data_IF_367894004018
#
_entry.id   IF_367894004018
#
_cell.length_a   1.000
_cell.length_b   1.000
_cell.length_c   1.000
_cell.angle_alpha   90.00
_cell.angle_beta   90.00
_cell.angle_gamma   90.00
#
_symmetry.space_group_name_H-M   'P 1'
#
loop_
_entity.id
_entity.type
_entity.pdbx_description
1 polymer ?
#
# COMPACT_ATOMS: atom_id res chain seq x y z
N UNK A 1 -59.05 -31.19 -18.21
CA UNK A 1 -57.86 -31.38 -18.93
C UNK A 1 -57.39 -30.03 -18.38
N UNK A 2 -56.08 -30.72 -17.31
CA UNK A 2 -55.25 -30.46 -16.59
C UNK A 2 -54.14 -29.68 -17.76
N UNK A 3 -53.64 -28.44 -17.92
CA UNK A 3 -52.80 -28.02 -19.01
C UNK A 3 -51.73 -27.39 -17.69
N UNK A 4 -50.12 -28.65 -17.41
CA UNK A 4 -49.67 -28.00 -16.95
C UNK A 4 -48.63 -26.78 -16.65
N UNK A 5 -48.27 -26.23 -15.96
CA UNK A 5 -47.15 -25.28 -15.65
C UNK A 5 -45.77 -25.38 -15.74
N UNK A 6 -45.47 -24.97 -16.41
CA UNK A 6 -43.87 -25.79 -16.72
C UNK A 6 -43.13 -24.29 -16.31
N UNK A 7 -41.99 -24.71 -14.91
CA UNK A 7 -41.21 -23.53 -14.29
C UNK A 7 -40.83 -22.45 -14.72
N UNK A 8 -40.45 -21.17 -14.12
CA UNK A 8 -39.55 -20.22 -14.33
C UNK A 8 -38.58 -21.14 -13.45
N UNK A 9 -37.38 -21.55 -13.80
CA UNK A 9 -36.31 -21.81 -12.89
C UNK A 9 -35.22 -21.16 -13.63
N UNK A 10 -34.73 -20.35 -13.69
CA UNK A 10 -33.78 -19.68 -13.89
C UNK A 10 -32.97 -19.30 -12.61
N UNK A 11 -32.01 -20.08 -11.62
CA UNK A 11 -31.69 -20.26 -10.92
C UNK A 11 -30.25 -19.05 -10.63
N UNK A 12 -31.06 -17.92 -10.42
CA UNK A 12 -30.10 -16.71 -10.13
C UNK A 12 -29.49 -17.12 -9.12
N UNK A 13 -28.22 -17.77 -9.18
CA UNK A 13 -27.69 -18.13 -7.74
C UNK A 13 -26.89 -16.48 -7.90
N UNK A 14 -27.51 -16.05 -6.16
CA UNK A 14 -27.22 -14.84 -5.79
C UNK A 14 -25.38 -14.45 -5.65
N UNK A 15 -25.14 -13.48 -7.23
CA UNK A 15 -23.45 -13.57 -6.92
C UNK A 15 -23.26 -13.20 -5.46
N UNK A 16 -22.62 -14.27 -4.67
CA UNK A 16 -21.67 -13.45 -3.72
C UNK A 16 -20.87 -12.51 -3.88
N UNK A 17 -21.35 -11.67 -4.39
CA UNK A 17 -20.52 -10.14 -4.05
C UNK A 17 -19.47 -10.65 -2.31
N UNK A 18 -18.25 -11.37 -2.68
CA UNK A 18 -17.40 -11.41 -1.80
C UNK A 18 -17.10 -9.97 -1.50
N UNK A 19 -17.80 -9.24 -0.07
CA UNK A 19 -17.08 -8.03 0.27
C UNK A 19 -15.27 -7.98 0.49
N UNK A 20 -14.95 -8.11 -0.24
CA UNK A 20 -13.39 -7.86 -0.90
C UNK A 20 -13.72 -6.41 -0.54
N UNK A 21 -12.60 -6.01 0.83
CA UNK A 21 -12.31 -4.74 1.28
C UNK A 21 -12.13 -4.22 -0.32
N UNK A 22 -12.57 -2.98 -0.94
CA UNK A 22 -11.75 -2.46 -1.90
C UNK A 22 -10.38 -2.22 -1.40
N UNK A 23 -9.12 -2.72 -2.02
CA UNK A 23 -8.18 -2.36 -1.89
C UNK A 23 -7.66 -0.75 -2.44
N UNK A 24 -7.70 0.27 -1.98
CA UNK A 24 -7.55 1.66 -2.26
C UNK A 24 -5.86 1.63 -1.66
N UNK A 25 -5.15 1.46 -2.51
CA UNK A 25 -3.48 1.66 -2.96
C UNK A 25 -3.11 3.26 -1.92
N UNK A 26 -3.83 4.32 -2.67
CA UNK A 26 -3.50 5.55 -2.42
C UNK A 26 -4.18 5.86 -0.39
N UNK A 27 -4.82 5.11 -0.32
CA UNK A 27 -5.49 6.10 0.68
C UNK A 27 -4.72 4.75 1.71
N UNK A 28 -4.50 3.61 1.74
CA UNK A 28 -3.60 2.76 2.26
C UNK A 28 -2.33 3.40 2.78
N UNK A 29 -1.72 3.64 1.64
CA UNK A 29 -0.97 4.57 1.86
C UNK A 29 -0.52 5.42 2.75
N UNK A 30 -1.43 6.46 2.67
CA UNK A 30 -1.26 7.61 3.78
C UNK A 30 -2.13 7.32 4.87
N UNK A 31 -3.10 6.46 5.38
CA UNK A 31 -3.09 5.80 6.78
C UNK A 31 -1.74 5.12 7.09
N UNK A 32 -1.02 4.06 6.17
CA UNK A 32 0.30 3.50 6.54
C UNK A 32 1.18 4.41 6.95
N UNK A 33 1.29 5.61 6.23
CA UNK A 33 2.49 6.45 6.59
C UNK A 33 1.78 7.31 8.06
N UNK A 34 0.49 7.95 8.23
CA UNK A 34 0.12 8.46 9.44
C UNK A 34 0.60 7.67 10.95
N UNK A 35 0.53 6.67 10.23
CA UNK A 35 0.63 5.40 11.72
C UNK A 35 2.58 5.33 11.84
N UNK A 36 3.51 4.99 10.77
CA UNK A 36 4.74 5.19 10.69
C UNK A 36 4.99 6.35 11.26
N UNK A 37 4.57 7.96 11.02
CA UNK A 37 4.94 8.30 11.89
C UNK A 37 4.64 8.66 12.98
N UNK A 38 3.29 7.98 13.90
CA UNK A 38 2.98 7.84 14.83
C UNK A 38 4.00 7.07 15.97
N UNK A 39 4.13 5.93 14.91
CA UNK A 39 5.58 4.94 15.98
C UNK A 39 6.63 5.50 16.02
N UNK A 40 7.01 6.44 15.02
CA UNK A 40 8.23 7.03 14.87
C UNK A 40 8.28 7.91 15.91
N UNK A 41 7.08 8.93 16.50
CA UNK A 41 6.90 9.78 17.46
C UNK A 41 7.22 8.80 18.76
N UNK A 42 6.45 8.22 19.21
CA UNK A 42 5.88 7.05 20.19
C UNK A 42 7.86 6.29 20.26
N UNK A 43 8.07 6.29 19.23
CA UNK A 43 9.78 5.43 19.89
C UNK A 43 10.65 6.65 20.36
N UNK A 44 10.87 7.57 19.43
CA UNK A 44 11.32 8.60 19.86
C UNK A 44 11.21 9.11 21.55
N UNK A 45 9.85 9.58 21.82
CA UNK A 45 9.45 9.60 23.05
C UNK A 45 10.16 8.35 24.12
N UNK A 46 10.20 6.94 23.80
CA UNK A 46 10.57 6.05 24.42
C UNK A 46 12.17 5.97 24.72
N UNK A 47 12.66 6.45 23.68
CA UNK A 47 14.03 6.30 23.40
C UNK A 47 15.38 7.20 23.17
N UNK A 48 14.65 8.35 22.95
CA UNK A 48 15.36 9.93 22.86
C UNK A 48 14.98 9.95 21.23
N UNK A 49 14.99 11.84 21.45
CA UNK A 49 14.19 12.37 19.93
C UNK A 49 15.91 12.75 19.25
N UNK A 50 16.76 12.75 19.30
CA UNK A 50 18.79 12.69 19.17
C UNK A 50 19.60 11.85 18.69
N UNK A 51 18.35 10.68 18.26
CA UNK A 51 19.37 9.62 18.06
C UNK A 51 20.52 9.68 16.69
N UNK A 52 19.71 10.35 16.01
CA UNK A 52 20.98 10.50 14.99
C UNK A 52 20.87 9.13 13.95
N UNK A 53 21.39 8.98 12.88
CA UNK A 53 21.32 7.96 11.61
C UNK A 53 22.13 7.04 11.98
N UNK A 54 21.56 5.54 11.72
CA UNK A 54 22.53 4.79 11.54
C UNK A 54 22.96 4.53 10.02
N UNK A 55 24.14 3.97 10.07
CA UNK A 55 24.92 4.15 8.83
C UNK A 55 25.22 3.07 8.73
N UNK A 56 24.86 2.16 7.55
CA UNK A 56 24.62 3.33 5.98
C UNK A 56 23.19 3.22 5.46
N UNK A 57 22.59 2.74 6.14
CA UNK A 57 21.17 3.22 6.41
C UNK A 57 20.28 1.82 5.40
N UNK A 58 19.45 2.27 4.73
CA UNK A 58 18.66 0.93 3.90
C UNK A 58 18.06 1.29 2.34
N UNK A 59 18.89 0.88 1.75
CA UNK A 59 19.03 0.86 0.35
C UNK A 59 17.98 0.44 -0.41
N UNK A 60 17.03 -0.75 0.32
CA UNK A 60 16.02 -0.27 -0.29
C UNK A 60 14.75 0.05 -0.31
N UNK A 61 14.80 0.95 0.80
CA UNK A 61 13.59 2.18 1.13
C UNK A 61 14.45 4.03 0.17
N UNK A 62 15.46 3.16 -0.76
CA UNK A 62 15.52 4.47 -1.32
C UNK A 62 14.50 4.80 -2.73
N UNK A 63 14.18 5.99 -2.58
CA UNK A 63 12.85 6.31 -4.11
C UNK A 63 13.56 6.00 -4.75
N UNK A 64 13.08 5.34 -6.01
CA UNK A 64 12.73 5.84 -7.04
C UNK A 64 12.38 6.11 -8.54
N UNK A 65 13.53 6.89 -9.16
CA UNK A 65 13.88 7.96 -10.02
C UNK A 65 12.74 7.79 -11.34
N UNK A 66 12.21 6.45 -11.77
CA UNK A 66 11.40 6.07 -12.74
C UNK A 66 10.19 5.80 -12.47
N UNK A 67 9.37 6.64 -13.49
CA UNK A 67 7.66 6.70 -13.65
C UNK A 67 7.13 5.80 -14.82
N UNK A 68 6.74 4.57 -14.18
CA UNK A 68 5.44 4.73 -13.17
C UNK A 68 7.45 3.73 -12.11
N UNK A 69 6.42 3.61 -11.23
CA UNK A 69 7.35 3.12 -10.41
C UNK A 69 7.59 1.38 -10.72
N UNK A 70 8.67 0.50 -10.36
CA UNK A 70 8.83 -0.56 -10.29
C UNK A 70 7.80 -1.43 -9.20
N UNK A 71 6.87 -1.63 -9.78
CA UNK A 71 5.52 -2.23 -8.74
C UNK A 71 6.52 -3.19 -7.90
N UNK A 72 7.53 -4.21 -8.63
CA UNK A 72 7.81 -5.19 -8.03
C UNK A 72 8.84 -5.10 -6.98
N UNK A 73 9.75 -4.04 -7.18
CA UNK A 73 10.45 -3.30 -6.18
C UNK A 73 9.64 -2.66 -4.91
N UNK A 74 8.79 -1.96 -5.57
CA UNK A 74 7.67 -1.43 -4.00
C UNK A 74 7.46 -2.77 -3.14
N UNK A 75 6.86 -3.94 -3.69
CA UNK A 75 6.19 -4.59 -2.72
C UNK A 75 7.25 -5.35 -2.29
N UNK A 76 8.36 -5.45 -2.47
CA UNK A 76 9.49 -6.14 -1.67
C UNK A 76 9.86 -4.71 -0.96
N UNK A 77 10.26 -3.16 -1.08
CA UNK A 77 10.27 -2.66 0.11
C UNK A 77 9.51 -2.36 1.33
N UNK A 78 8.05 -2.72 0.67
CA UNK A 78 6.97 -2.90 1.78
C UNK A 78 7.20 -4.54 2.72
N UNK A 79 7.66 -5.15 2.27
CA UNK A 79 7.93 -6.47 2.91
C UNK A 79 9.00 -5.94 3.74
N UNK A 80 10.56 -5.17 3.28
CA UNK A 80 11.84 -5.09 3.96
C UNK A 80 11.06 -4.30 5.14
N UNK A 81 10.02 -3.18 5.30
CA UNK A 81 9.90 -2.57 6.49
C UNK A 81 9.13 -3.12 7.37
N UNK A 82 8.41 -4.50 6.71
CA UNK A 82 7.44 -5.54 7.83
C UNK A 82 8.35 -6.40 8.42
N UNK A 83 9.68 -6.60 7.95
CA UNK A 83 10.56 -7.37 8.93
C UNK A 83 10.99 -6.57 9.56
N UNK A 84 11.47 -5.86 8.97
CA UNK A 84 12.39 -4.56 10.06
C UNK A 84 11.61 -4.19 11.37
N UNK A 85 10.71 -3.74 11.28
CA UNK A 85 9.22 -3.21 12.44
C UNK A 85 8.92 -4.52 13.28
N UNK A 86 9.33 -5.93 12.73
CA UNK A 86 8.83 -6.51 13.97
C UNK A 86 10.52 -6.87 14.61
N UNK A 87 11.70 -6.71 13.93
CA UNK A 87 12.86 -6.40 14.62
C UNK A 87 12.69 -5.22 15.50
N UNK A 88 12.54 -4.31 15.07
CA UNK A 88 11.98 -3.15 16.23
C UNK A 88 11.10 -3.36 17.66
N UNK A 89 10.08 -4.26 17.01
CA UNK A 89 8.71 -4.50 18.27
C UNK A 89 9.55 -5.65 18.99
N UNK A 90 10.73 -6.43 18.67
CA UNK A 90 10.68 -7.81 19.37
C UNK A 90 11.59 -7.03 20.54
N UNK A 91 12.79 -6.26 19.89
CA UNK A 91 13.66 -5.33 20.78
C UNK A 91 12.97 -4.47 21.24
N UNK A 92 11.98 -3.85 21.12
CA UNK A 92 11.66 -2.81 22.17
C UNK A 92 10.76 -3.86 23.36
N UNK A 93 9.91 -4.91 22.92
CA UNK A 93 9.36 -5.63 24.30
C UNK A 93 10.10 -6.30 25.21
N UNK A 94 11.33 -7.00 24.72
CA UNK A 94 12.33 -7.67 24.82
C UNK A 94 13.69 -6.93 25.59
N UNK A 95 14.07 -5.88 24.97
CA UNK A 95 15.27 -5.26 25.54
C UNK A 95 15.18 -3.71 25.97
N UNK A 96 14.73 -2.91 24.94
CA UNK A 96 14.99 -1.36 25.12
C UNK A 96 13.84 -0.98 26.43
N UNK A 97 12.14 -1.41 26.10
CA UNK A 97 11.24 -0.66 26.80
C UNK A 97 10.25 -1.98 26.62
N UNK A 98 10.40 -2.57 27.63
CA UNK A 98 9.58 -3.73 28.20
C UNK A 98 8.00 -3.36 28.87
N UNK A 99 7.76 -2.32 29.16
CA UNK A 99 6.70 -2.13 29.95
C UNK A 99 6.01 -1.00 29.46
N UNK A 100 6.85 -0.73 27.92
CA UNK A 100 6.19 0.34 27.02
C UNK A 100 5.30 0.26 26.52
N UNK A 101 3.92 -0.78 26.67
CA UNK A 101 2.80 -1.36 25.85
C UNK A 101 2.25 -0.26 24.67
N UNK A 102 1.87 1.36 25.23
CA UNK A 102 1.22 2.17 23.86
C UNK A 102 2.47 1.83 22.78
N UNK A 103 3.87 1.91 22.80
CA UNK A 103 4.57 1.92 22.20
C UNK A 103 4.39 0.65 21.04
N UNK A 104 4.32 -0.76 21.44
CA UNK A 104 4.15 -1.89 20.95
C UNK A 104 2.91 -2.01 20.41
N UNK A 105 1.91 -1.65 20.77
CA UNK A 105 0.24 -1.53 20.42
C UNK A 105 0.91 -0.50 18.81
N UNK A 106 1.11 0.25 18.95
CA UNK A 106 1.57 1.04 18.07
C UNK A 106 2.66 1.12 17.11
N UNK A 107 3.45 -0.46 16.76
CA UNK A 107 4.32 -0.70 15.93
C UNK A 107 3.61 -2.04 15.37
N UNK A 108 2.52 -2.70 16.45
CA UNK A 108 1.77 -3.38 16.00
C UNK A 108 0.93 -2.99 15.03
N UNK A 109 0.26 -2.20 15.13
CA UNK A 109 -1.03 -1.92 14.04
C UNK A 109 -0.14 -0.82 12.78
N UNK A 110 1.15 -0.41 12.80
CA UNK A 110 1.68 -0.07 11.79
C UNK A 110 1.86 -1.64 11.08
N UNK A 111 2.85 -2.64 11.85
CA UNK A 111 3.09 -3.38 11.29
C UNK A 111 1.75 -4.26 10.20
N UNK A 112 0.71 -4.73 10.84
CA UNK A 112 -0.26 -5.01 10.28
C UNK A 112 -0.76 -4.09 9.53
N UNK A 113 -0.87 -2.75 9.13
CA UNK A 113 -0.75 -2.28 8.23
C UNK A 113 -0.23 -2.05 7.05
N UNK A 114 1.21 -2.31 7.00
CA UNK A 114 2.21 -2.37 5.97
C UNK A 114 1.68 -3.51 5.42
N UNK A 115 1.73 -4.49 5.97
CA UNK A 115 1.24 -5.96 5.47
C UNK A 115 -0.38 -6.11 4.64
N UNK A 116 -0.78 -5.09 5.06
CA UNK A 116 -2.31 -4.95 4.47
C UNK A 116 -1.81 -4.18 3.00
N UNK A 117 -1.14 -2.72 2.97
CA UNK A 117 -0.84 -2.42 1.98
C UNK A 117 -0.07 -2.99 1.08
N UNK A 118 1.25 -4.19 1.54
CA UNK A 118 1.98 -4.54 0.76
C UNK A 118 0.80 -5.81 -0.30
N UNK A 119 -0.18 -6.19 0.49
CA UNK A 119 -1.36 -7.52 -0.33
C UNK A 119 -1.71 -6.35 -1.30
N UNK A 120 -2.39 -5.29 -0.99
CA UNK A 120 -2.72 -4.48 -1.43
C UNK A 120 -2.31 -4.25 -3.13
N UNK A 121 -0.85 -3.76 -2.76
CA UNK A 121 -0.08 -3.49 -3.90
C UNK A 121 0.08 -4.92 -4.78
N UNK A 122 0.28 -6.49 -4.26
CA UNK A 122 -0.09 -7.23 -4.77
C UNK A 122 -0.92 -7.89 -5.77
N UNK A 123 -2.28 -7.67 -5.35
CA UNK A 123 -3.21 -8.16 -6.06
C UNK A 123 -3.62 -6.70 -7.12
N UNK A 124 -3.22 -5.35 -7.18
CA UNK A 124 -3.83 -4.51 -7.85
C UNK A 124 -2.61 -4.50 -9.31
N UNK A 125 -1.00 -4.85 -8.54
CA UNK A 125 -0.37 -4.75 -9.62
C UNK A 125 0.15 -5.87 -10.47
N UNK A 126 -0.53 -7.14 -9.82
CA UNK A 126 -0.06 -8.14 -9.70
C UNK A 126 1.62 -8.46 -9.34
N UNK A 127 2.05 -7.62 -8.76
CA UNK A 127 3.46 -7.53 -7.94
C UNK A 127 3.79 -8.51 -7.08
N UNK A 128 5.00 -9.17 -7.19
CA UNK A 128 5.51 -10.38 -6.42
C UNK A 128 7.18 -9.61 -6.32
N UNK A 129 7.33 -10.11 -4.80
CA UNK A 129 8.88 -9.96 -4.46
C UNK A 129 9.84 -11.01 -4.56
N UNK A 130 10.13 -11.21 -5.07
CA UNK A 130 10.90 -12.82 -6.10
C UNK A 130 11.65 -13.12 -4.56
N UNK A 131 12.43 -12.82 -3.70
CA UNK A 131 13.07 -12.91 -2.87
C UNK A 131 12.71 -12.15 -1.51
N UNK A 132 12.66 -12.68 -0.19
CA UNK A 132 12.24 -12.18 1.30
C UNK A 132 12.94 -11.07 1.08
N UNK A 133 12.93 -9.84 1.53
CA UNK A 133 14.22 -8.91 1.60
C UNK A 133 14.28 -9.28 2.85
N UNK A 134 15.61 -9.59 3.73
CA UNK A 134 15.80 -9.17 5.11
C UNK A 134 16.46 -7.74 5.30
N UNK A 135 15.72 -7.43 6.45
CA UNK A 135 16.84 -5.99 6.95
C UNK A 135 17.92 -6.48 7.81
N UNK A 136 19.25 -6.13 7.19
CA UNK A 136 20.38 -5.69 8.12
C UNK A 136 20.40 -6.23 9.10
N UNK A 137 21.20 -7.28 10.03
CA UNK A 137 21.03 -8.06 11.37
C UNK A 137 21.45 -6.26 12.50
N UNK A 138 20.43 -6.13 13.18
CA UNK A 138 20.08 -5.21 14.06
C UNK A 138 21.69 -5.71 15.16
N UNK A 139 22.71 -3.89 15.56
CA UNK A 139 23.46 -3.92 16.37
C UNK A 139 23.56 -4.67 17.84
N UNK A 140 24.27 -4.94 18.69
CA UNK A 140 24.61 -5.29 19.38
C UNK A 140 24.44 -4.00 20.63
N UNK A 141 25.02 -3.26 19.99
CA UNK A 141 25.09 -1.97 21.27
C UNK A 141 23.72 -1.18 21.47
N UNK A 142 22.88 -1.09 22.32
CA UNK A 142 21.95 -0.11 22.89
C UNK A 142 21.93 0.83 21.86
N UNK A 143 22.63 1.70 21.64
CA UNK A 143 22.86 3.33 21.25
C UNK A 143 22.16 2.72 19.58
N UNK A 144 23.53 1.95 19.26
CA UNK A 144 22.91 1.71 17.71
C UNK A 144 21.96 1.15 17.43
N UNK A 145 21.22 0.25 17.95
CA UNK A 145 19.41 -0.30 18.26
C UNK A 145 18.67 0.50 17.79
N UNK A 146 19.05 1.35 19.12
CA UNK A 146 17.94 2.73 18.73
C UNK A 146 18.00 3.25 17.43
N UNK A 147 19.38 4.11 17.07
CA UNK A 147 19.80 4.38 15.99
C UNK A 147 19.04 3.52 14.81
N UNK A 148 19.17 2.22 14.70
CA UNK A 148 19.07 1.60 13.46
C UNK A 148 17.46 2.17 13.51
N UNK A 149 16.92 1.19 14.14
CA UNK A 149 15.43 1.37 14.98
C UNK A 149 14.69 2.70 14.49
N UNK A 150 15.40 3.91 15.00
CA UNK A 150 15.17 5.28 14.48
C UNK A 150 15.12 5.44 13.02
N UNK A 151 16.52 5.32 12.44
CA UNK A 151 16.24 5.12 11.15
C UNK A 151 15.24 4.22 10.04
N UNK A 152 15.16 3.34 10.39
CA UNK A 152 14.18 2.19 9.91
C UNK A 152 12.76 3.06 9.69
N UNK A 153 12.00 3.72 11.08
CA UNK A 153 11.12 4.33 10.95
C UNK A 153 11.11 5.72 10.49
N UNK A 154 12.22 6.25 9.66
CA UNK A 154 12.32 7.38 9.51
C UNK A 154 12.22 7.26 7.77
N UNK A 155 13.00 6.33 7.32
CA UNK A 155 13.41 6.06 6.13
C UNK A 155 12.05 5.45 5.48
N UNK A 156 11.25 4.34 6.29
CA UNK A 156 10.08 4.17 6.05
C UNK A 156 9.06 4.81 5.77
N UNK A 157 8.58 6.39 6.68
CA UNK A 157 8.01 7.36 6.46
C UNK A 157 8.29 8.15 5.26
N UNK A 158 9.56 8.52 4.71
CA UNK A 158 10.14 9.16 3.95
C UNK A 158 9.35 8.34 2.09
N UNK A 159 9.58 6.97 2.40
CA UNK A 159 9.50 6.25 1.05
C UNK A 159 8.13 6.01 0.87
N UNK A 160 7.02 5.91 2.01
CA UNK A 160 5.20 5.86 2.09
C UNK A 160 5.18 7.38 1.33
N UNK A 161 5.85 8.33 1.76
CA UNK A 161 5.37 10.16 1.00
C UNK A 161 5.48 10.10 0.11
N UNK A 162 6.66 9.17 -0.81
CA UNK A 162 6.80 9.50 -2.06
C UNK A 162 6.22 8.65 -2.54
N UNK A 163 5.87 6.94 -2.17
CA UNK A 163 4.68 6.20 -2.44
C UNK A 163 2.73 6.70 -2.95
N UNK A 164 2.41 7.31 -1.64
CA UNK A 164 1.62 8.48 -2.25
C UNK A 164 1.49 9.44 -3.28
N UNK A 165 2.35 9.89 -3.67
CA UNK A 165 2.77 11.17 -4.56
C UNK A 165 2.86 9.94 -5.81
N UNK A 166 3.64 8.85 -6.23
CA UNK A 166 3.38 7.85 -7.03
C UNK A 166 1.42 7.29 -7.26
N UNK A 167 1.27 7.12 -6.50
CA UNK A 167 -0.48 7.06 -6.56
C UNK A 167 -0.82 8.34 -7.87
N UNK A 168 -0.99 9.62 -6.49
CA UNK A 168 -1.29 10.79 -7.11
C UNK A 168 -1.32 10.76 -8.69
N UNK A 169 0.05 10.98 -8.65
CA UNK A 169 0.86 11.32 -10.37
C UNK A 169 0.06 9.61 -11.66
N UNK A 170 -0.10 8.59 -11.05
CA UNK A 170 -0.59 7.44 -11.91
C UNK A 170 -2.10 7.89 -12.31
N UNK A 171 -2.60 8.35 -11.13
CA UNK A 171 -4.08 8.52 -10.89
C UNK A 171 -4.60 9.90 -12.13
N UNK A 172 -3.49 10.87 -12.29
CA UNK A 172 -3.47 11.90 -13.01
C UNK A 172 -3.32 11.44 -14.45
N UNK A 173 -1.89 10.52 -14.88
CA UNK A 173 -1.54 9.90 -16.01
C UNK A 173 -2.31 9.05 -16.95
N UNK A 174 -2.92 8.19 -15.46
CA UNK A 174 -4.48 7.52 -16.35
C UNK A 174 -5.99 8.06 -16.55
N UNK A 175 -6.42 9.12 -16.03
CA UNK A 175 -7.01 9.66 -16.63
C UNK A 175 -7.32 10.59 -17.79
N UNK A 176 -5.81 11.57 -18.11
CA UNK A 176 -4.98 12.09 -19.08
C UNK A 176 -5.62 11.03 -20.12
N UNK A 177 -5.00 10.27 -20.18
CA UNK A 177 -4.62 8.45 -20.99
C UNK A 177 -6.15 8.41 -21.71
N UNK A 178 -7.88 8.43 -20.96
CA UNK A 178 -8.64 8.19 -20.83
C UNK A 178 -9.60 9.43 -21.77
N UNK A 179 -8.53 10.11 -22.41
CA UNK A 179 -9.38 11.41 -22.72
C UNK A 179 -9.23 11.40 -24.79
N UNK A 180 -10.07 10.46 -25.12
CA UNK A 180 -10.55 10.94 -26.14
C UNK A 180 -11.71 9.65 -27.01
N UNK A 181 -12.59 9.64 -26.17
CA UNK A 181 -14.46 9.08 -26.74
C UNK A 181 -14.69 10.04 -27.87
N UNK A 182 -13.67 10.15 -29.20
CA UNK A 182 -14.70 10.30 -30.08
C UNK A 182 -16.00 10.38 -30.00
N UNK A 183 -16.68 11.75 -29.78
CA UNK A 183 -17.80 11.63 -30.21
C UNK A 183 -18.08 11.31 -31.43
N UNK A 184 -18.60 10.34 -31.78
CA UNK A 184 -19.18 10.20 -33.01
C UNK A 184 -20.22 10.69 -33.56
N UNK A 185 -20.37 11.52 -34.31
CA UNK A 185 -21.77 12.69 -34.55
C UNK A 185 -22.64 11.58 -35.06
N UNK A 186 -23.84 11.82 -34.61
CA UNK A 186 -24.91 11.24 -34.67
C UNK A 186 -25.53 11.27 -36.39
N UNK A 187 -24.86 10.49 -37.56
CA UNK A 187 -25.33 10.55 -38.91
C UNK A 187 -26.66 11.14 -39.12
N UNK A 188 -26.67 12.30 -39.24
CA UNK A 188 -28.05 13.11 -40.25
C UNK A 188 -28.73 12.24 -41.17
N UNK A 189 -28.99 11.60 -40.93
CA UNK A 189 -30.24 10.71 -41.99
C UNK A 189 -30.85 12.15 -42.87
N UNK A 190 -30.16 12.18 -43.89
CA UNK A 190 -30.95 12.57 -45.00
C UNK A 190 -32.46 12.48 -45.36
N UNK A 191 -32.97 13.54 -44.94
CA UNK A 191 -34.17 13.32 -45.22
C UNK A 191 -34.90 13.52 -46.78
N UNK A 192 -35.12 13.02 -47.48
CA UNK A 192 -35.29 13.39 -49.24
C UNK A 192 -36.10 11.94 -49.94
N UNK A 193 -36.62 12.04 -51.01
CA UNK A 193 -38.02 13.35 -51.14
C UNK A 193 -39.08 12.26 -51.34
N UNK A 194 -40.25 13.06 -51.49
CA UNK A 194 -41.59 12.02 -51.72
C UNK A 194 -41.49 12.01 -53.90
N UNK A 195 -42.56 11.01 -54.76
CA UNK A 195 -42.93 11.39 -54.72
C UNK A 195 -43.89 10.18 -55.43
N UNK A 196 -44.85 9.99 -55.17
CA UNK A 196 -46.34 9.03 -55.88
C UNK A 196 -46.14 9.33 -57.21
N UNK A 197 -45.84 8.58 -58.17
CA UNK A 197 -46.53 8.35 -59.41
C UNK A 197 -46.80 6.69 -59.57
#
# INVERSE_FOLDING_TARGET
>A
MAILMHGLDAQLAPKKHAAGASCSPKHLTALTESLVNESLRCFDEANGKHLGIWLPGFPELHVQKSFPPNWTKVHCSLRFMYEGLNDILEDQKNNLNPQNVSLHKKLEETIARIKMLANCINIIFKSTCPSKPSPPKMPKQVFERKQWSHTLLKAAGDYLVWLEQMFVSYVKGTKMGKGKVTKTQPHKYLEGSGYLL
#
